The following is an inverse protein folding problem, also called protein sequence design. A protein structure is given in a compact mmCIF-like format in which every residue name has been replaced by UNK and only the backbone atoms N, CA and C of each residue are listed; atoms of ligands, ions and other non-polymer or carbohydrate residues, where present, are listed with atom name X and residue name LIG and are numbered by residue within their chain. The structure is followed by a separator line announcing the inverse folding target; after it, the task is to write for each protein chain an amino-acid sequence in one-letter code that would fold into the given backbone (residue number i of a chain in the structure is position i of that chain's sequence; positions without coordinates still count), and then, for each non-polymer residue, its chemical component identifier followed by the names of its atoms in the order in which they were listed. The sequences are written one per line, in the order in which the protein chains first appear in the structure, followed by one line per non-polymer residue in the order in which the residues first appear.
data_IF_820621578372
#
_entry.id   IF_820621578372
#
_cell.length_a   1.000
_cell.length_b   1.000
_cell.length_c   1.000
_cell.angle_alpha   90.00
_cell.angle_beta   90.00
_cell.angle_gamma   90.00
#
_symmetry.space_group_name_H-M   'P 1'
#
loop_
_entity.id
_entity.type
_entity.pdbx_description
1 polymer ?
#
# COMPACT_ATOMS: atom_id res chain seq x y z
N UNK A 1 -1.72 5.15 22.59
CA UNK A 1 -1.53 4.11 22.24
C UNK A 1 -2.50 3.03 22.46
N UNK A 2 -2.96 2.41 21.79
CA UNK A 2 -3.64 0.78 21.92
C UNK A 2 -2.68 -0.08 22.03
N UNK A 3 -2.79 -1.43 22.65
CA UNK A 3 -1.80 -2.24 22.43
C UNK A 3 -0.90 -2.98 24.14
N UNK A 4 -0.35 -4.06 23.81
CA UNK A 4 0.00 -4.61 25.64
C UNK A 4 0.84 -3.56 26.12
N UNK A 5 1.86 -2.60 25.51
CA UNK A 5 2.10 -1.58 26.50
C UNK A 5 1.40 -0.12 26.91
N UNK A 6 0.00 -0.35 27.14
CA UNK A 6 -1.01 1.00 26.87
C UNK A 6 -0.36 1.42 28.23
N UNK A 7 -0.51 2.81 28.59
CA UNK A 7 -0.06 3.13 29.72
C UNK A 7 0.97 3.28 30.06
N UNK A 8 2.14 2.59 29.65
CA UNK A 8 3.49 2.99 29.98
C UNK A 8 4.11 3.60 28.83
N UNK A 9 5.43 4.15 29.85
CA UNK A 9 6.29 4.91 29.48
C UNK A 9 7.11 3.91 28.34
N UNK A 10 7.35 4.15 27.17
CA UNK A 10 8.43 3.34 26.00
C UNK A 10 9.13 4.17 25.26
N UNK A 11 10.67 4.12 25.24
CA UNK A 11 11.21 4.71 24.60
C UNK A 11 11.66 4.14 23.26
N UNK A 12 10.82 5.24 22.19
CA UNK A 12 11.33 4.82 20.98
C UNK A 12 12.81 5.71 20.35
N UNK A 13 13.38 4.39 19.63
CA UNK A 13 14.11 4.77 18.89
C UNK A 13 14.31 5.86 18.34
N UNK A 14 14.99 7.16 17.63
CA UNK A 14 15.08 7.31 16.27
C UNK A 14 16.11 7.02 15.11
N UNK A 15 15.64 6.93 14.02
CA UNK A 15 16.38 6.05 13.21
C UNK A 15 16.49 7.52 11.92
N UNK A 16 17.76 7.12 11.66
CA UNK A 16 18.53 8.33 10.91
C UNK A 16 19.25 7.82 9.39
N UNK A 17 18.58 8.16 8.36
CA UNK A 17 18.90 7.75 6.99
C UNK A 17 19.35 9.05 6.53
N UNK A 18 20.26 8.59 5.54
CA UNK A 18 21.33 9.20 4.34
C UNK A 18 21.69 9.13 3.37
N UNK A 19 21.35 10.03 2.27
CA UNK A 19 21.64 9.56 0.84
C UNK A 19 22.82 9.18 0.53
N UNK A 20 22.64 8.70 -0.16
CA UNK A 20 23.91 8.15 -0.95
C UNK A 20 25.00 9.34 -1.54
N UNK A 21 25.95 9.18 -1.44
CA UNK A 21 26.97 9.88 -2.13
C UNK A 21 26.75 9.83 -3.96
N UNK A 22 26.59 8.67 -4.33
CA UNK A 22 26.71 8.31 -5.80
C UNK A 22 25.10 8.91 -6.34
N UNK A 23 24.48 9.62 -5.65
CA UNK A 23 23.21 10.45 -6.56
C UNK A 23 24.01 11.93 -7.25
N UNK A 24 24.26 11.46 -8.29
CA UNK A 24 25.03 12.41 -9.19
C UNK A 24 24.07 13.73 -9.20
N UNK A 25 23.70 13.72 -8.81
CA UNK A 25 22.09 15.14 -9.08
C UNK A 25 22.65 16.29 -7.91
N UNK A 26 22.92 16.32 -6.68
CA UNK A 26 22.51 17.10 -5.19
C UNK A 26 24.05 17.29 -4.39
N UNK A 27 24.01 18.81 -4.62
CA UNK A 27 25.73 19.48 -3.81
C UNK A 27 25.46 19.43 -2.23
N UNK A 28 24.32 18.31 -1.83
CA UNK A 28 24.22 18.42 -0.58
C UNK A 28 23.56 16.92 -0.28
N UNK A 29 23.99 16.45 1.04
CA UNK A 29 23.46 15.22 1.75
C UNK A 29 21.76 15.54 2.22
N UNK A 30 21.58 14.60 2.24
CA UNK A 30 20.25 14.71 3.01
C UNK A 30 20.34 13.45 3.93
N UNK A 31 19.70 13.91 5.21
CA UNK A 31 19.76 13.43 7.00
C UNK A 31 18.55 13.31 7.06
N UNK A 32 17.41 12.34 7.23
CA UNK A 32 16.15 12.37 7.82
C UNK A 32 16.22 11.72 8.90
N UNK A 33 15.75 12.58 10.30
CA UNK A 33 16.20 11.44 11.58
C UNK A 33 14.42 11.54 12.04
N UNK A 34 13.73 10.19 12.19
CA UNK A 34 12.39 10.02 12.50
C UNK A 34 12.24 9.01 13.31
N UNK A 35 11.09 9.17 13.99
CA UNK A 35 10.99 7.80 14.47
C UNK A 35 10.05 7.03 14.16
N UNK A 36 10.47 5.90 13.89
CA UNK A 36 10.08 4.53 12.89
C UNK A 36 8.30 4.41 13.34
N UNK A 37 7.56 5.36 13.34
CA UNK A 37 5.96 5.25 13.80
C UNK A 37 4.92 6.06 12.55
N UNK A 38 4.26 5.90 11.87
CA UNK A 38 3.54 6.56 10.75
C UNK A 38 1.91 5.79 11.07
N UNK A 39 1.17 6.79 11.75
CA UNK A 39 -0.34 6.38 12.03
C UNK A 39 -0.50 5.83 10.66
N UNK A 40 -1.68 5.40 10.33
CA UNK A 40 -1.98 4.17 9.53
C UNK A 40 -3.18 3.55 9.63
N UNK A 41 -4.42 4.56 9.61
CA UNK A 41 -5.29 4.11 9.52
C UNK A 41 -5.68 3.49 7.94
N UNK A 42 -5.44 4.28 6.88
CA UNK A 42 -5.08 3.88 5.25
C UNK A 42 -4.23 4.11 4.81
N UNK A 43 -3.67 2.49 3.97
CA UNK A 43 -2.22 2.56 3.42
C UNK A 43 -2.20 2.46 1.88
N UNK A 44 -1.04 3.36 1.10
CA UNK A 44 -1.29 2.59 0.17
C UNK A 44 -1.06 1.48 -0.37
N UNK A 45 -1.60 1.06 -2.10
CA UNK A 45 -1.66 -0.34 -2.17
C UNK A 45 0.05 -0.72 -2.09
N UNK A 46 0.82 0.49 -2.07
CA UNK A 46 2.49 -0.05 -2.47
C UNK A 46 3.06 -0.06 -1.29
N UNK A 47 2.58 0.41 -0.23
CA UNK A 47 3.07 0.67 1.25
C UNK A 47 2.47 -0.92 1.49
N UNK A 48 1.46 -1.29 1.51
CA UNK A 48 0.74 -3.00 1.78
C UNK A 48 1.67 -3.99 1.03
N UNK A 49 2.35 -3.44 0.29
CA UNK A 49 3.06 -5.10 -0.29
C UNK A 49 3.96 -5.73 0.58
N UNK A 50 3.63 -7.14 0.69
CA UNK A 50 5.06 -7.67 2.03
C UNK A 50 4.11 -7.91 2.85
N UNK A 51 3.02 -7.30 3.62
CA UNK A 51 2.20 -7.33 4.34
C UNK A 51 1.10 -8.34 4.44
N UNK A 52 0.47 -9.06 5.90
CA UNK A 52 -0.86 -9.65 5.29
C UNK A 52 -1.76 -8.82 6.34
N UNK A 53 -2.74 -8.64 5.89
CA UNK A 53 -3.66 -7.77 6.33
C UNK A 53 -5.17 -8.58 6.85
N UNK A 54 -5.42 -9.16 8.00
CA UNK A 54 -6.35 -8.97 8.81
C UNK A 54 -7.96 -8.79 8.03
N UNK A 55 -8.19 -7.67 7.78
CA UNK A 55 -9.87 -7.21 7.06
C UNK A 55 -9.03 -5.94 6.15
N UNK A 56 -9.58 -6.11 4.79
CA UNK A 56 -9.10 -4.90 3.88
C UNK A 56 -10.08 -4.25 3.64
N UNK A 57 -10.06 -2.95 4.11
CA UNK A 57 -10.71 -2.35 2.86
C UNK A 57 -10.03 -1.73 1.96
N UNK A 58 -10.72 -1.47 0.40
CA UNK A 58 -10.03 -1.09 -0.55
C UNK A 58 -10.65 -0.13 -1.65
N UNK A 59 -10.20 1.33 -0.97
CA UNK A 59 -10.83 2.42 -1.89
C UNK A 59 -10.03 3.07 -2.76
N UNK A 60 -10.55 2.84 -4.05
CA UNK A 60 -10.21 3.44 -5.33
C UNK A 60 -10.94 4.83 -5.85
N UNK A 61 -10.09 6.05 -4.86
CA UNK A 61 -10.45 7.01 -5.99
C UNK A 61 -10.35 7.27 -7.18
N UNK A 62 -9.28 6.48 -7.49
CA UNK A 62 -8.74 6.61 -9.08
C UNK A 62 -8.83 4.86 -9.54
N UNK A 63 -9.06 4.67 -10.82
CA UNK A 63 -8.20 3.34 -11.16
C UNK A 63 -6.88 2.93 -10.79
N UNK A 64 -6.55 1.37 -10.59
CA UNK A 64 -5.26 1.41 -10.65
C UNK A 64 -4.84 1.98 -11.82
N UNK A 65 -3.10 2.26 -11.41
CA UNK A 65 -2.24 2.98 -12.42
C UNK A 65 -0.99 2.02 -13.59
N UNK A 66 -0.61 1.24 -12.45
CA UNK A 66 0.93 0.07 -12.72
C UNK A 66 -0.15 -1.19 -12.58
N UNK A 67 0.99 -2.03 -13.18
CA UNK A 67 1.26 -3.32 -13.00
C UNK A 67 0.76 -4.37 -11.95
N UNK A 68 -0.50 -5.14 -11.70
CA UNK A 68 -0.43 -5.81 -10.70
C UNK A 68 -0.82 -5.17 -9.17
N UNK A 69 -1.24 -4.26 -9.58
CA UNK A 69 -1.49 -3.41 -8.00
C UNK A 69 -2.65 -3.61 -7.60
N UNK A 70 -3.70 -4.30 -8.42
CA UNK A 70 -4.64 -4.37 -7.91
C UNK A 70 -4.39 -5.64 -7.12
N UNK A 71 -3.79 -6.75 -7.77
CA UNK A 71 -3.52 -7.99 -7.52
C UNK A 71 -2.57 -8.03 -6.04
N UNK A 72 -1.70 -6.60 -5.81
CA UNK A 72 -1.19 -6.43 -4.75
C UNK A 72 -1.49 -6.35 -3.29
N UNK A 73 -2.69 -5.46 -3.84
CA UNK A 73 -3.97 -5.45 -2.55
C UNK A 73 -4.71 -6.02 -2.26
N UNK A 74 -5.18 -6.88 -3.33
CA UNK A 74 -6.42 -8.49 -2.94
C UNK A 74 -5.75 -9.70 -2.05
N UNK A 75 -4.21 -9.69 -2.57
CA UNK A 75 -3.12 -10.54 -2.41
C UNK A 75 -2.98 -10.81 -0.90
N UNK A 76 -3.17 -9.33 -0.48
CA UNK A 76 -2.43 -9.02 1.33
C UNK A 76 -3.80 -9.69 2.29
N UNK A 77 -4.89 -10.33 1.66
CA UNK A 77 -5.80 -10.87 2.37
C UNK A 77 -5.69 -12.38 2.46
N UNK A 78 -6.32 -13.55 3.65
CA UNK A 78 -6.70 -14.45 3.41
C UNK A 78 -7.88 -15.12 2.91
N UNK A 79 -9.08 -14.46 3.06
CA UNK A 79 -10.31 -14.46 2.84
C UNK A 79 -11.07 -13.44 2.00
N UNK A 80 -11.79 -13.86 1.03
CA UNK A 80 -12.49 -12.77 0.46
C UNK A 80 -13.80 -12.14 0.97
N UNK A 81 -14.20 -12.64 1.94
CA UNK A 81 -15.35 -12.15 2.83
C UNK A 81 -14.84 -11.17 3.87
N UNK A 82 -13.58 -10.94 4.18
CA UNK A 82 -12.47 -10.20 4.60
C UNK A 82 -12.30 -8.77 3.50
N UNK A 83 -12.74 -8.71 2.68
CA UNK A 83 -12.11 -7.84 1.74
C UNK A 83 -13.89 -7.53 1.70
N UNK A 84 -13.50 -5.29 1.56
CA UNK A 84 -15.04 -4.70 1.07
C UNK A 84 -13.84 -3.41 0.32
N UNK A 85 -14.55 -3.35 -1.09
CA UNK A 85 -14.10 -2.44 -1.65
C UNK A 85 -15.14 -1.59 -2.56
N UNK A 86 -14.67 -0.05 -2.27
CA UNK A 86 -15.60 1.04 -2.68
C UNK A 86 -15.00 1.62 -4.12
N UNK A 87 -15.36 1.44 -4.77
CA UNK A 87 -14.86 2.47 -6.27
C UNK A 87 -15.78 3.42 -6.47
N UNK A 88 -15.11 4.77 -6.55
CA UNK A 88 -15.63 5.91 -6.24
C UNK A 88 -15.92 6.46 -7.83
N UNK A 89 -15.25 6.21 -8.80
CA UNK A 89 -14.80 6.22 -10.26
C UNK A 89 -14.74 5.56 -11.20
N UNK A 90 -16.17 4.30 -11.45
CA UNK A 90 -15.65 2.97 -12.00
C UNK A 90 -15.82 3.40 -13.54
N UNK A 91 -15.18 2.16 -14.02
CA UNK A 91 -15.02 2.23 -15.58
C UNK A 91 -16.66 1.94 -16.14
N UNK A 92 -17.14 1.08 -15.49
CA UNK A 92 -18.12 0.12 -15.69
C UNK A 92 -19.16 0.06 -14.85
N UNK A 93 -20.57 0.53 -14.92
CA UNK A 93 -21.49 -0.14 -13.77
C UNK A 93 -22.66 -0.23 -14.26
N UNK A 94 -22.88 -1.78 -14.19
CA UNK A 94 -23.93 -2.20 -14.60
C UNK A 94 -24.96 -3.24 -13.24
N UNK A 95 -25.99 -3.47 -13.70
CA UNK A 95 -26.90 -4.34 -12.59
C UNK A 95 -26.76 -5.50 -11.73
N UNK A 96 -25.09 -5.81 -12.46
CA UNK A 96 -24.67 -7.10 -11.73
C UNK A 96 -23.18 -6.78 -11.02
N UNK A 97 -23.14 -5.11 -11.04
CA UNK A 97 -21.75 -4.75 -9.85
C UNK A 97 -20.96 -3.59 -10.67
N UNK A 98 -19.84 -3.31 -9.86
CA UNK A 98 -18.93 -1.98 -10.50
C UNK A 98 -17.50 -2.68 -10.72
N UNK A 99 -17.23 -1.76 -11.51
CA UNK A 99 -16.00 -2.50 -12.66
C UNK A 99 -14.86 -1.36 -12.32
N UNK A 100 -13.70 -1.80 -12.31
CA UNK A 100 -12.15 -1.25 -12.18
C UNK A 100 -11.45 -1.94 -13.48
N UNK A 101 -10.32 -0.87 -14.12
CA UNK A 101 -9.44 -1.64 -14.70
C UNK A 101 -8.44 -2.47 -13.57
N UNK A 102 -7.80 -3.90 -14.30
CA UNK A 102 -7.08 -4.68 -14.12
C UNK A 102 -5.90 -4.11 -14.96
N UNK A 103 -4.72 -3.85 -14.16
CA UNK A 103 -3.30 -2.81 -15.48
C UNK A 103 -2.62 -4.70 -15.47
N UNK A 104 -2.87 -5.29 -16.78
CA UNK A 104 -1.85 -6.40 -16.60
C UNK A 104 -0.75 -6.48 -17.75
N UNK A 105 0.53 -6.71 -17.64
CA UNK A 105 1.03 -7.21 -18.45
C UNK A 105 1.37 -8.61 -19.63
N UNK A 106 0.51 -8.08 -20.85
CA UNK A 106 0.34 -9.41 -21.42
C UNK A 106 1.10 -10.69 -21.71
N UNK A 107 2.69 -9.35 -22.10
CA UNK A 107 4.00 -10.72 -21.59
C UNK A 107 3.51 -11.83 -20.81
N UNK A 108 3.00 -11.20 -19.76
CA UNK A 108 3.58 -12.56 -18.39
C UNK A 108 2.25 -13.79 -19.24
N UNK A 109 1.01 -13.56 -20.11
CA UNK A 109 0.31 -15.35 -20.58
C UNK A 109 0.92 -15.23 -21.65
N UNK A 110 1.66 -14.89 -22.54
CA UNK A 110 2.27 -15.21 -23.57
C UNK A 110 3.20 -16.73 -23.58
N UNK A 111 3.73 -16.95 -22.22
CA UNK A 111 4.90 -17.71 -21.95
C UNK A 111 4.16 -19.16 -21.24
N UNK A 112 2.87 -19.40 -21.76
CA UNK A 112 2.03 -20.75 -21.52
C UNK A 112 1.85 -21.57 -22.77
#
# INVERSE_FOLDING_TARGET
MTGERRGQDVLIPKIVFISDDNARNFPYRLRRKQFPVQTAFAMTINKVQGQTVFNLGLYLASPCFSHGQLYVALSRVTARSKIKALIEYPELEEDDGVYTANIVYRQIFETA
#
